data_IF_892161638083
#
_entry.id   IF_892161638083
#
_cell.length_a   1.000
_cell.length_b   1.000
_cell.length_c   1.000
_cell.angle_alpha   90.00
_cell.angle_beta   90.00
_cell.angle_gamma   90.00
#
_symmetry.space_group_name_H-M   'P 1'
#
loop_
_entity.id
_entity.type
_entity.pdbx_description
1 polymer ?
#
# COMPACT_ATOMS: atom_id res chain seq x y z
N UNK A 1 -7.79 1.65 20.48
CA UNK A 1 -6.62 1.85 21.27
C UNK A 1 -6.16 3.26 20.63
N UNK A 2 -6.01 4.33 21.64
CA UNK A 2 -5.52 5.41 20.18
C UNK A 2 -3.73 5.36 20.66
N UNK A 3 -3.02 5.18 19.11
CA UNK A 3 -1.95 4.96 19.32
C UNK A 3 -1.21 6.32 19.18
N UNK A 4 0.18 6.84 19.32
CA UNK A 4 0.24 7.88 19.21
C UNK A 4 1.37 7.66 17.87
N UNK A 5 1.07 7.65 16.85
CA UNK A 5 1.64 7.02 15.63
C UNK A 5 1.33 8.57 14.52
N UNK A 6 1.95 8.55 13.95
CA UNK A 6 1.98 9.69 12.97
C UNK A 6 0.46 10.49 12.69
N UNK A 7 -0.65 9.52 12.02
CA UNK A 7 -1.43 9.89 11.79
C UNK A 7 -2.56 10.53 12.81
N UNK A 8 -2.33 9.56 13.94
CA UNK A 8 -3.05 10.37 15.74
C UNK A 8 -2.73 11.45 15.62
N UNK A 9 -1.13 11.85 15.65
CA UNK A 9 -0.68 13.14 16.36
C UNK A 9 -1.21 13.90 15.11
N UNK A 10 -0.72 13.86 13.62
CA UNK A 10 -1.33 14.80 12.78
C UNK A 10 -3.25 14.77 13.33
N UNK A 11 -3.71 14.22 13.34
CA UNK A 11 -5.18 14.01 13.53
C UNK A 11 -5.33 15.10 14.21
N UNK A 12 -4.88 14.84 16.12
CA UNK A 12 -4.44 15.94 17.31
C UNK A 12 -4.37 17.41 16.61
N UNK A 13 -3.05 17.22 16.03
CA UNK A 13 -2.89 19.09 15.50
C UNK A 13 -3.43 19.69 14.48
N UNK A 14 -4.54 18.89 13.87
CA UNK A 14 -5.21 19.67 12.90
C UNK A 14 -6.46 19.92 13.29
N UNK A 15 -6.80 19.52 14.34
CA UNK A 15 -8.16 19.74 15.22
C UNK A 15 -8.27 20.91 15.69
N UNK A 16 -6.78 21.53 16.01
CA UNK A 16 -6.71 22.99 16.61
C UNK A 16 -6.09 23.85 15.77
N UNK A 17 -6.08 23.45 13.95
CA UNK A 17 -5.88 24.62 13.18
C UNK A 17 -6.65 25.65 13.31
N UNK A 18 -6.31 27.28 13.42
CA UNK A 18 -7.53 28.39 12.88
C UNK A 18 -8.75 28.60 12.26
N UNK A 19 -9.63 28.46 12.55
CA UNK A 19 -10.80 28.00 11.25
C UNK A 19 -11.07 28.94 10.07
N UNK A 20 -10.20 30.15 10.11
CA UNK A 20 -9.85 30.71 8.87
C UNK A 20 -9.25 30.11 7.81
N UNK A 21 -8.12 29.48 7.83
CA UNK A 21 -6.89 28.81 7.21
C UNK A 21 -6.72 27.48 7.25
N UNK A 22 -7.38 26.66 6.98
CA UNK A 22 -7.35 25.13 7.12
C UNK A 22 -6.61 24.83 5.74
N UNK A 23 -5.10 24.16 5.50
CA UNK A 23 -4.28 24.18 4.56
C UNK A 23 -4.84 23.05 3.52
N UNK A 24 -4.76 22.75 2.57
CA UNK A 24 -5.18 21.05 2.28
C UNK A 24 -3.94 20.20 2.88
N UNK A 25 -4.28 19.17 3.10
CA UNK A 25 -3.82 17.97 3.58
C UNK A 25 -2.62 17.57 3.52
N UNK A 26 -2.15 17.65 1.97
CA UNK A 26 -0.91 17.85 1.58
C UNK A 26 0.17 19.30 1.47
N UNK A 27 -0.23 20.49 1.79
CA UNK A 27 -0.07 21.39 2.19
C UNK A 27 0.59 21.19 3.87
N UNK A 28 -0.37 21.67 4.40
CA UNK A 28 0.16 20.92 5.52
C UNK A 28 0.85 20.20 6.02
N UNK A 29 1.75 18.52 4.90
CA UNK A 29 2.23 18.25 5.60
C UNK A 29 4.27 18.41 4.81
N UNK A 30 3.54 19.20 3.71
CA UNK A 30 4.52 20.21 3.09
C UNK A 30 5.50 21.29 3.97
N UNK A 31 4.41 22.10 4.56
CA UNK A 31 4.93 23.03 5.79
C UNK A 31 5.39 22.29 6.97
N UNK A 32 4.80 21.30 7.49
CA UNK A 32 5.36 20.56 8.57
C UNK A 32 6.82 19.95 8.16
N UNK A 33 7.25 19.45 7.13
CA UNK A 33 8.07 19.02 6.72
C UNK A 33 9.18 19.91 5.64
N UNK A 34 9.13 21.01 6.23
CA UNK A 34 9.75 22.41 4.92
C UNK A 34 11.30 22.25 5.61
N UNK A 35 11.75 22.11 6.70
CA UNK A 35 13.11 21.84 6.80
C UNK A 35 13.82 20.59 5.95
N UNK A 36 13.17 19.72 6.07
CA UNK A 36 13.29 18.38 5.25
C UNK A 36 13.71 18.89 3.67
N UNK A 37 12.52 19.55 3.34
CA UNK A 37 12.52 19.49 1.33
C UNK A 37 13.18 20.43 1.27
N UNK A 38 13.64 21.30 1.88
CA UNK A 38 14.76 22.59 1.46
C UNK A 38 16.11 21.96 1.15
N UNK A 39 16.61 21.26 2.21
CA UNK A 39 17.82 20.28 2.38
C UNK A 39 17.48 19.33 1.06
N UNK A 40 16.25 18.37 0.70
CA UNK A 40 16.39 17.07 -0.06
C UNK A 40 15.30 17.77 -1.57
N UNK A 41 15.73 18.35 -2.22
CA UNK A 41 15.21 18.87 -3.44
C UNK A 41 14.60 18.15 -4.31
N UNK A 42 15.51 16.79 -3.92
CA UNK A 42 15.00 15.20 -5.32
C UNK A 42 14.60 14.74 -4.47
N UNK A 43 13.68 15.33 -3.41
CA UNK A 43 12.60 14.24 -3.03
C UNK A 43 10.79 14.89 -3.00
N UNK A 44 10.46 13.87 -3.63
CA UNK A 44 8.89 14.12 -4.48
C UNK A 44 8.19 13.95 -3.39
N UNK A 45 7.21 14.76 -2.89
CA UNK A 45 5.98 15.29 -2.20
C UNK A 45 4.91 14.23 -3.26
N UNK A 46 4.88 12.84 -3.24
CA UNK A 46 3.75 12.52 -3.94
C UNK A 46 2.08 12.24 -3.10
N UNK A 47 1.25 13.29 -3.44
CA UNK A 47 -0.11 13.52 -2.71
C UNK A 47 -0.55 12.37 -2.26
N UNK A 48 -0.47 11.03 -3.01
CA UNK A 48 -0.59 9.88 -2.51
C UNK A 48 -0.39 8.84 -1.38
N UNK A 49 1.36 9.14 -1.24
CA UNK A 49 1.69 8.94 0.00
C UNK A 49 1.33 10.00 1.29
N UNK A 50 0.74 11.04 1.03
CA UNK A 50 0.86 11.85 1.79
C UNK A 50 -0.12 11.47 2.61
N UNK A 51 -1.55 11.29 1.73
CA UNK A 51 -2.48 10.50 2.25
C UNK A 51 -2.49 9.38 2.94
N UNK A 52 -1.38 8.68 2.54
CA UNK A 52 -1.55 7.25 2.95
C UNK A 52 -0.55 7.30 4.95
N UNK A 53 0.03 8.39 4.67
CA UNK A 53 0.69 8.82 6.00
C UNK A 53 -0.35 9.30 6.91
N UNK A 54 -1.64 9.89 6.46
CA UNK A 54 -1.82 11.33 7.26
C UNK A 54 -3.31 10.07 7.81
N UNK A 55 -3.64 8.34 6.69
CA UNK A 55 -4.78 7.49 7.06
C UNK A 55 -3.89 6.57 7.71
N UNK A 56 -2.74 6.65 8.37
CA UNK A 56 -1.88 5.53 8.87
C UNK A 56 -1.94 4.42 8.31
N UNK A 57 -1.90 4.28 6.97
CA UNK A 57 -2.14 3.24 6.13
C UNK A 57 0.03 3.06 5.42
N UNK A 58 0.65 4.21 6.15
CA UNK A 58 1.75 3.41 5.76
C UNK A 58 2.90 4.66 6.54
N UNK A 59 3.64 3.96 7.14
CA UNK A 59 4.76 4.98 7.76
C UNK A 59 5.20 6.51 7.51
N UNK A 60 5.67 7.49 7.86
CA UNK A 60 6.50 8.27 6.82
C UNK A 60 7.61 7.70 6.58
N UNK A 61 7.59 8.52 5.25
CA UNK A 61 9.40 8.02 4.42
C UNK A 61 10.11 7.57 5.58
N UNK A 62 11.03 6.88 5.63
CA UNK A 62 12.41 6.38 5.98
C UNK A 62 13.47 7.51 5.66
N UNK A 63 13.34 8.30 4.83
CA UNK A 63 14.27 9.63 4.47
C UNK A 63 13.61 10.78 5.54
N UNK A 64 12.98 11.22 5.69
CA UNK A 64 12.13 11.80 6.42
C UNK A 64 12.13 11.41 7.95
N UNK A 65 12.11 10.39 8.11
CA UNK A 65 12.12 10.04 9.32
C UNK A 65 13.75 10.15 9.77
N UNK A 66 14.48 9.55 9.33
CA UNK A 66 15.93 9.82 9.04
C UNK A 66 16.59 11.29 9.33
N UNK A 67 16.41 11.89 8.88
CA UNK A 67 16.77 13.53 8.58
C UNK A 67 16.17 13.78 10.55
N UNK A 68 14.94 13.82 10.81
CA UNK A 68 14.51 14.12 12.15
C UNK A 68 14.91 13.56 13.17
N UNK A 69 15.71 12.38 13.17
CA UNK A 69 16.70 11.79 14.53
C UNK A 69 17.70 12.84 14.43
N UNK A 70 18.72 13.57 14.11
CA UNK A 70 19.55 14.33 14.51
C UNK A 70 18.51 15.48 15.28
N UNK A 71 19.62 15.79 15.99
CA UNK A 71 19.50 16.64 17.06
C UNK A 71 18.66 18.26 16.36
N UNK A 72 19.97 18.72 15.49
CA UNK A 72 19.77 20.02 14.98
C UNK A 72 17.87 19.83 14.04
N UNK A 73 17.79 19.30 13.47
CA UNK A 73 16.62 19.30 12.58
C UNK A 73 15.47 18.70 13.39
N UNK A 74 15.60 18.11 14.85
CA UNK A 74 14.48 18.32 15.67
C UNK A 74 14.01 19.27 15.96
N UNK A 75 15.37 19.99 16.50
CA UNK A 75 15.45 21.89 17.50
C UNK A 75 15.03 22.39 16.06
N UNK A 76 15.47 22.09 14.96
CA UNK A 76 14.89 23.19 14.36
C UNK A 76 13.18 22.74 13.53
N UNK A 77 12.55 21.99 13.74
CA UNK A 77 11.23 21.66 13.76
C UNK A 77 10.70 22.80 14.50
N UNK A 78 11.25 22.15 16.32
CA UNK A 78 10.65 22.90 17.45
C UNK A 78 10.61 24.43 17.01
N UNK A 79 11.77 25.13 16.55
CA UNK A 79 11.77 26.33 15.92
C UNK A 79 11.02 27.01 15.02
N UNK A 80 10.75 25.74 14.21
CA UNK A 80 9.42 26.08 13.12
C UNK A 80 7.89 26.21 13.41
N UNK A 81 7.41 25.69 14.32
CA UNK A 81 6.60 25.46 15.51
C UNK A 81 6.22 26.74 16.13
N UNK A 82 7.25 26.68 16.75
CA UNK A 82 7.20 28.35 17.45
C UNK A 82 6.99 29.46 17.20
N UNK A 83 7.42 29.85 15.38
CA UNK A 83 7.76 31.08 14.55
C UNK A 83 6.42 30.74 13.90
N UNK A 84 5.38 29.78 14.01
CA UNK A 84 4.41 30.00 12.99
C UNK A 84 4.47 29.38 11.61
N UNK A 85 5.46 29.40 11.43
CA UNK A 85 5.69 28.61 9.66
C UNK A 85 4.60 27.47 9.64
N UNK A 86 4.34 26.62 10.87
CA UNK A 86 2.95 25.85 11.07
C UNK A 86 2.13 26.36 11.85
N UNK A 87 1.12 27.06 11.09
CA UNK A 87 -0.22 28.18 12.44
C UNK A 87 -0.61 27.11 13.01
N UNK A 88 -0.23 26.50 13.94
CA UNK A 88 -0.44 25.73 15.19
C UNK A 88 -1.46 27.09 16.16
N UNK A 89 -2.83 27.55 16.01
CA UNK A 89 -3.45 27.16 16.93
C UNK A 89 -4.18 27.85 17.24
N UNK A 90 -5.08 27.75 17.34
CA UNK A 90 -6.37 28.10 17.82
C UNK A 90 -6.36 28.25 19.05
N UNK A 91 -5.90 26.98 20.08
CA UNK A 91 -5.57 26.47 21.69
C UNK A 91 -4.72 25.63 21.38
N UNK A 92 -3.36 26.28 21.98
CA UNK A 92 -2.07 25.44 22.14
C UNK A 92 -2.03 24.40 23.25
N UNK A 93 -2.67 24.87 24.34
CA UNK A 93 -2.88 24.15 25.58
C UNK A 93 -3.51 22.66 25.34
N UNK A 94 -4.79 23.26 24.64
CA UNK A 94 -5.82 22.12 24.34
C UNK A 94 -4.72 20.67 23.49
N UNK A 95 -3.96 21.28 22.63
CA UNK A 95 -3.57 20.72 21.63
C UNK A 95 -2.35 19.81 22.21
N UNK A 96 -1.42 20.57 23.07
CA UNK A 96 -0.75 19.97 24.02
C UNK A 96 -1.30 18.90 25.09
N UNK A 97 -2.32 19.08 25.81
CA UNK A 97 -2.72 17.96 26.38
C UNK A 97 -3.16 16.87 25.78
N UNK A 98 -4.13 17.25 24.93
CA UNK A 98 -4.69 16.05 24.14
C UNK A 98 -3.22 15.11 22.82
N UNK A 99 -2.26 15.93 22.66
CA UNK A 99 -0.83 14.71 22.57
C UNK A 99 -0.45 14.61 23.94
N UNK A 100 -0.06 15.12 24.68
CA UNK A 100 0.11 14.30 26.48
C UNK A 100 -0.92 13.86 26.80
N UNK A 101 -2.24 13.47 26.19
CA UNK A 101 -3.15 12.13 27.03
C UNK A 101 -2.79 10.90 25.70
N UNK A 102 -2.61 11.43 24.46
CA UNK A 102 -2.06 10.43 23.18
C UNK A 102 -1.50 9.51 23.43
N UNK A 103 0.16 10.48 23.97
CA UNK A 103 1.47 9.53 24.50
C UNK A 103 1.21 8.59 25.52
N UNK A 104 0.20 9.28 26.40
CA UNK A 104 0.56 8.43 27.93
C UNK A 104 -0.38 7.80 28.04
N UNK A 105 -1.65 7.07 27.03
CA UNK A 105 -2.49 6.33 27.01
C UNK A 105 -2.04 5.30 26.04
N UNK A 106 -0.68 5.25 25.35
CA UNK A 106 0.11 4.22 24.50
C UNK A 106 0.78 3.76 25.20
N UNK A 107 0.18 2.62 25.36
CA UNK A 107 0.56 0.90 26.08
C UNK A 107 2.25 0.42 25.02
N UNK A 108 2.21 0.87 23.86
CA UNK A 108 2.96 0.17 22.84
C UNK A 108 4.72 1.20 23.30
N UNK A 109 4.51 2.09 24.19
CA UNK A 109 5.18 3.05 25.00
C UNK A 109 5.76 2.88 26.09
N UNK A 110 7.18 2.64 26.28
CA UNK A 110 7.62 2.20 27.65
C UNK A 110 7.67 3.59 28.58
N UNK A 111 7.47 3.24 29.65
CA UNK A 111 6.93 4.03 30.70
C UNK A 111 8.48 5.27 30.99
N UNK A 112 9.47 4.67 30.78
CA UNK A 112 10.86 5.61 30.21
C UNK A 112 11.04 6.29 29.26
N UNK A 113 10.30 6.39 28.32
CA UNK A 113 9.95 7.01 27.00
C UNK A 113 8.67 7.63 27.32
N UNK A 114 8.19 7.20 27.81
CA UNK A 114 7.13 8.44 28.27
C UNK A 114 7.20 9.49 28.79
N UNK A 115 8.04 9.19 30.25
CA UNK A 115 8.69 9.72 30.45
C UNK A 115 9.90 11.25 29.93
N UNK A 116 10.91 10.27 29.06
CA UNK A 116 11.56 11.08 28.57
C UNK A 116 11.44 12.38 27.81
N UNK A 117 10.07 11.86 26.67
CA UNK A 117 9.35 12.73 26.12
C UNK A 117 8.50 13.94 26.96
N UNK A 118 8.01 13.58 27.84
CA UNK A 118 7.33 14.36 28.93
C UNK A 118 8.00 15.85 29.72
N UNK A 119 8.96 14.90 30.20
CA UNK A 119 10.00 15.49 31.21
C UNK A 119 10.92 16.66 30.56
N UNK A 120 11.36 16.23 29.15
CA UNK A 120 12.87 17.18 28.55
C UNK A 120 12.39 18.49 28.44
N UNK A 121 10.87 19.04 28.32
CA UNK A 121 10.08 20.26 27.58
C UNK A 121 9.31 20.57 28.43
N UNK A 122 9.07 20.74 30.07
CA UNK A 122 8.44 21.04 30.66
C UNK A 122 7.17 22.57 30.81
N UNK A 123 8.26 23.43 30.15
CA UNK A 123 7.98 25.06 29.92
C UNK A 123 8.01 25.60 28.33
N UNK A 124 7.55 24.56 27.47
CA UNK A 124 7.69 24.87 25.84
C UNK A 124 7.08 23.87 25.34
N UNK A 125 5.80 24.47 24.87
CA UNK A 125 4.80 24.14 24.29
C UNK A 125 5.07 23.22 22.72
N UNK A 126 6.02 24.34 22.19
CA UNK A 126 6.49 23.81 20.94
C UNK A 126 7.18 22.61 20.46
N UNK A 127 8.16 23.10 21.43
CA UNK A 127 9.09 21.50 21.85
C UNK A 127 8.28 20.66 22.23
N UNK A 128 7.76 20.39 23.14
CA UNK A 128 6.85 18.91 23.61
C UNK A 128 6.34 18.60 22.33
N UNK A 129 5.79 19.40 21.46
CA UNK A 129 4.66 18.87 20.38
C UNK A 129 5.36 18.57 19.05
N UNK A 130 7.17 18.72 18.70
CA UNK A 130 8.28 18.79 18.08
C UNK A 130 8.64 17.31 18.43
N UNK A 131 8.61 17.16 19.89
CA UNK A 131 8.99 16.05 20.63
C UNK A 131 8.45 14.90 20.04
N UNK A 132 7.22 15.03 20.29
CA UNK A 132 5.98 14.18 20.42
C UNK A 132 5.89 13.49 18.98
N UNK A 133 5.97 14.55 18.04
CA UNK A 133 6.01 14.59 16.30
C UNK A 133 7.32 13.62 15.92
N UNK A 134 8.18 14.16 16.45
CA UNK A 134 9.48 13.13 16.03
C UNK A 134 9.71 11.45 16.27
N UNK A 135 8.87 11.86 17.50
CA UNK A 135 8.64 10.32 17.85
C UNK A 135 7.84 9.48 16.80
N UNK A 136 6.48 9.93 16.80
CA UNK A 136 5.52 9.62 15.62
C UNK A 136 5.99 9.73 14.69
N UNK A 137 7.00 10.07 13.57
CA UNK A 137 7.58 10.11 12.51
C UNK A 137 8.58 8.90 12.45
N UNK A 138 9.43 9.01 13.40
CA UNK A 138 10.40 7.45 13.73
C UNK A 138 9.68 6.56 14.19
N UNK A 139 8.47 6.27 14.51
CA UNK A 139 7.60 5.47 14.97
C UNK A 139 7.18 4.42 13.74
N UNK A 140 7.99 3.56 13.39
CA UNK A 140 7.28 2.50 12.22
C UNK A 140 5.37 2.10 12.45
N UNK A 141 5.51 1.76 11.10
CA UNK A 141 4.31 2.03 11.33
C UNK A 141 3.84 0.21 11.50
N UNK A 142 3.18 -0.17 12.73
CA UNK A 142 3.22 -1.17 13.52
C UNK A 142 1.39 -1.72 13.40
N UNK A 143 1.34 -2.55 11.96
CA UNK A 143 0.31 -3.22 11.93
C UNK A 143 0.46 -4.48 12.60
N UNK A 144 -0.20 -4.68 13.59
CA UNK A 144 -0.38 -5.83 14.40
C UNK A 144 1.09 -6.84 14.59
N UNK A 145 1.27 -6.41 16.12
CA UNK A 145 1.68 -7.39 17.18
C UNK A 145 2.51 -6.77 18.11
N UNK A 146 1.76 -6.86 19.56
CA UNK A 146 2.33 -6.32 20.74
C UNK A 146 3.55 -7.33 20.84
N UNK A 147 3.42 -8.44 20.45
CA UNK A 147 4.98 -9.37 20.77
C UNK A 147 5.86 -9.25 19.87
N UNK A 148 5.87 -8.21 18.68
CA UNK A 148 7.58 -8.42 17.88
C UNK A 148 7.96 -7.00 18.88
N UNK A 149 7.81 -6.39 19.50
CA UNK A 149 8.50 -5.00 20.18
C UNK A 149 8.91 -5.45 21.46
N UNK A 150 8.84 -6.74 21.97
CA UNK A 150 9.44 -6.89 23.19
C UNK A 150 10.57 -7.66 23.09
N UNK A 151 10.60 -8.06 21.94
CA UNK A 151 12.06 -9.21 21.72
C UNK A 151 13.57 -8.69 20.72
N UNK A 152 13.41 -7.36 20.36
CA UNK A 152 14.65 -6.22 19.64
C UNK A 152 15.01 -7.54 19.00
N UNK A 153 15.27 -8.13 18.74
CA UNK A 153 15.34 -9.60 17.42
C UNK A 153 14.37 -9.89 16.81
N UNK A 154 14.07 -10.29 15.26
CA UNK A 154 13.73 -11.33 14.41
C UNK A 154 14.43 -12.66 15.49
N UNK A 155 13.58 -13.16 16.23
CA UNK A 155 13.89 -14.54 17.00
C UNK A 155 13.84 -15.27 15.32
N UNK A 156 14.23 -16.23 14.76
CA UNK A 156 13.78 -16.85 13.49
C UNK A 156 12.54 -17.76 14.43
N UNK A 157 11.22 -17.55 13.84
CA UNK A 157 10.44 -18.45 13.43
C UNK A 157 9.95 -18.84 15.20
N UNK A 158 8.95 -18.19 15.61
CA UNK A 158 7.88 -18.65 16.00
C UNK A 158 6.53 -18.92 14.98
N UNK A 159 5.72 -19.46 15.20
CA UNK A 159 4.73 -19.90 14.69
C UNK A 159 3.68 -18.66 14.38
N UNK A 160 4.18 -17.38 14.45
CA UNK A 160 3.25 -16.50 14.39
C UNK A 160 3.43 -15.60 13.25
N UNK A 161 1.85 -14.83 13.01
CA UNK A 161 1.99 -14.08 11.65
C UNK A 161 3.17 -13.20 11.93
N UNK A 162 4.10 -13.14 10.53
CA UNK A 162 5.47 -12.32 10.61
C UNK A 162 5.06 -10.66 9.99
N UNK A 163 4.21 -10.82 8.93
CA UNK A 163 3.25 -10.05 8.27
C UNK A 163 1.84 -9.92 8.29
N UNK A 164 1.00 -9.24 8.43
CA UNK A 164 -0.29 -8.60 7.93
C UNK A 164 -0.38 -7.64 7.30
N UNK A 165 0.89 -7.32 6.32
CA UNK A 165 0.24 -6.62 5.37
C UNK A 165 -0.73 -6.38 4.53
N UNK A 166 -1.42 -5.40 4.81
CA UNK A 166 -2.61 -5.12 3.94
C UNK A 166 -2.91 -5.65 2.76
N UNK A 167 -3.03 -6.51 2.51
CA UNK A 167 -3.50 -7.19 1.07
C UNK A 167 -4.76 -6.21 0.77
N UNK A 168 -4.27 -5.66 -0.47
CA UNK A 168 -5.53 -5.34 -0.80
C UNK A 168 -6.80 -5.62 -1.20
N UNK A 169 -7.69 -5.32 -0.83
CA UNK A 169 -8.86 -6.54 -1.10
C UNK A 169 -9.96 -6.04 -2.85
N UNK A 170 -9.53 -7.20 -3.07
CA UNK A 170 -10.38 -6.78 -4.54
C UNK A 170 -11.44 -6.33 -4.89
N UNK A 171 -11.54 -5.97 -5.96
CA UNK A 171 -12.58 -4.80 -6.44
C UNK A 171 -14.13 -5.26 -6.01
N UNK A 172 -14.64 -4.46 -5.80
CA UNK A 172 -16.28 -4.79 -5.07
C UNK A 172 -16.84 -5.83 -5.79
N UNK A 173 -16.77 -5.73 -7.21
CA UNK A 173 -17.63 -5.66 -8.44
C UNK A 173 -16.89 -7.01 -8.88
N UNK A 174 -15.95 -8.14 -8.38
CA UNK A 174 -15.23 -9.32 -8.54
C UNK A 174 -16.21 -10.27 -8.54
N UNK A 175 -15.99 -11.21 -10.04
CA UNK A 175 -17.35 -11.80 -10.51
C UNK A 175 -16.54 -13.31 -11.25
N UNK A 176 -17.28 -14.22 -11.51
CA UNK A 176 -16.95 -15.12 -12.66
C UNK A 176 -15.12 -15.85 -12.56
N UNK A 177 -14.61 -16.02 -11.49
CA UNK A 177 -13.41 -16.13 -11.72
C UNK A 177 -13.19 -17.76 -10.43
N UNK A 178 -14.24 -18.41 -10.42
CA UNK A 178 -14.12 -19.36 -9.46
C UNK A 178 -13.39 -20.41 -9.72
N UNK A 179 -13.02 -20.96 -11.02
CA UNK A 179 -12.49 -21.95 -11.39
C UNK A 179 -11.16 -21.76 -11.48
N UNK A 180 -10.33 -20.54 -12.50
CA UNK A 180 -9.42 -19.47 -12.44
C UNK A 180 -8.79 -19.76 -10.55
N UNK A 181 -9.62 -19.40 -9.88
CA UNK A 181 -8.85 -19.54 -8.20
C UNK A 181 -8.62 -20.66 -8.09
N UNK A 182 -9.50 -21.89 -8.10
CA UNK A 182 -9.29 -23.14 -7.84
C UNK A 182 -8.19 -23.54 -8.34
N UNK A 183 -7.90 -23.27 -9.86
CA UNK A 183 -7.22 -23.54 -10.43
C UNK A 183 -5.44 -23.26 -10.42
N UNK A 184 -5.50 -21.53 -9.99
CA UNK A 184 -4.29 -21.02 -9.73
C UNK A 184 -4.00 -21.66 -8.00
N UNK A 185 -4.99 -22.33 -7.56
CA UNK A 185 -4.97 -22.83 -6.05
C UNK A 185 -4.22 -24.05 -6.33
N UNK A 186 -4.34 -24.78 -7.10
CA UNK A 186 -3.55 -26.19 -7.10
C UNK A 186 -2.59 -26.12 -8.07
N UNK A 187 -2.01 -25.39 -9.21
CA UNK A 187 -1.16 -24.87 -9.66
C UNK A 187 0.10 -24.54 -8.56
N UNK A 188 0.02 -23.46 -7.92
CA UNK A 188 0.39 -23.20 -6.38
C UNK A 188 1.21 -24.38 -5.60
N UNK A 189 -0.27 -25.23 -5.30
CA UNK A 189 0.55 -25.92 -4.44
C UNK A 189 2.01 -26.82 -5.26
N UNK A 190 1.55 -27.33 -6.78
CA UNK A 190 2.42 -27.86 -7.38
C UNK A 190 4.27 -26.93 -7.39
N UNK A 191 3.87 -26.22 -8.05
CA UNK A 191 4.73 -25.41 -8.81
C UNK A 191 5.56 -24.43 -7.45
N UNK A 192 4.94 -23.80 -6.51
CA UNK A 192 4.99 -22.56 -6.01
C UNK A 192 5.27 -21.49 -6.05
N UNK A 193 5.88 -21.40 -7.84
CA UNK A 193 6.00 -19.61 -8.20
C UNK A 193 5.18 -19.81 -9.56
N UNK A 194 4.59 -19.00 -9.33
CA UNK A 194 3.50 -18.86 -10.68
C UNK A 194 3.20 -17.47 -11.11
N UNK A 195 3.02 -17.35 -12.68
CA UNK A 195 3.27 -16.19 -13.39
C UNK A 195 1.79 -15.76 -13.60
N UNK A 196 0.77 -15.54 -12.95
CA UNK A 196 -0.91 -14.85 -14.00
C UNK A 196 -0.20 -13.87 -15.08
N UNK A 197 0.03 -14.82 -15.80
CA UNK A 197 -0.27 -13.62 -17.36
C UNK A 197 -1.64 -13.90 -17.95
N UNK A 198 -1.62 -12.49 -18.82
CA UNK A 198 -2.51 -11.83 -19.62
C UNK A 198 -2.98 -10.27 -20.05
N UNK A 199 -3.49 -9.98 -20.91
CA UNK A 199 -3.37 -8.39 -21.58
C UNK A 199 -4.02 -7.49 -20.52
N UNK A 200 -3.43 -6.40 -20.78
CA UNK A 200 -4.09 -5.33 -19.89
C UNK A 200 -5.55 -5.19 -19.27
N UNK A 201 -5.80 -4.91 -18.08
CA UNK A 201 -7.52 -4.80 -18.15
C UNK A 201 -7.92 -5.80 -18.06
N UNK A 202 -7.67 -7.51 -18.24
CA UNK A 202 -8.08 -8.90 -17.81
C UNK A 202 -8.39 -9.18 -16.53
N UNK A 203 -7.81 -8.54 -15.57
CA UNK A 203 -8.10 -8.57 -13.97
C UNK A 203 -7.29 -9.53 -13.50
N UNK A 204 -5.95 -9.60 -13.91
CA UNK A 204 -4.50 -10.61 -13.24
C UNK A 204 -4.31 -10.04 -11.81
N UNK A 205 -4.43 -8.83 -11.46
CA UNK A 205 -4.10 -8.20 -10.07
C UNK A 205 -5.34 -8.18 -9.82
N UNK A 206 -6.71 -8.19 -9.76
CA UNK A 206 -7.75 -8.49 -9.27
C UNK A 206 -7.90 -9.90 -8.96
N UNK A 207 -7.60 -10.86 -9.61
CA UNK A 207 -7.49 -12.38 -9.36
C UNK A 207 -6.63 -12.43 -8.41
N UNK A 208 -5.56 -12.23 -8.10
CA UNK A 208 -4.68 -12.18 -6.94
C UNK A 208 -4.47 -11.85 -5.90
N UNK A 209 -5.47 -10.36 -5.59
CA UNK A 209 -6.09 -10.23 -4.16
C UNK A 209 -7.08 -10.90 -4.33
N UNK A 210 -8.30 -11.59 -4.98
CA UNK A 210 -9.16 -12.18 -4.29
C UNK A 210 -8.44 -13.46 -4.32
N UNK A 211 -7.52 -14.46 -4.62
CA UNK A 211 -6.47 -15.50 -4.37
C UNK A 211 -6.43 -15.40 -2.58
N UNK A 212 -5.65 -14.40 -2.54
CA UNK A 212 -5.41 -13.83 -1.05
C UNK A 212 -6.01 -13.97 -0.19
N UNK A 213 -7.65 -13.07 -0.69
CA UNK A 213 -8.87 -13.19 0.27
C UNK A 213 -9.10 -14.74 0.47
N UNK A 214 -9.23 -15.35 -0.40
CA UNK A 214 -9.95 -16.65 -0.32
C UNK A 214 -9.28 -17.76 0.35
N UNK A 215 -7.87 -17.87 0.01
CA UNK A 215 -6.76 -18.72 0.43
C UNK A 215 -6.39 -18.50 2.27
N UNK A 216 -6.64 -16.80 2.69
CA UNK A 216 -6.68 -16.35 3.55
C UNK A 216 -5.76 -17.60 4.92
N UNK A 217 -6.83 -18.40 5.36
CA UNK A 217 -6.80 -19.31 6.23
C UNK A 217 -5.24 -20.27 6.21
N UNK A 218 -4.96 -20.40 4.97
CA UNK A 218 -3.75 -21.53 4.13
C UNK A 218 -2.54 -20.83 4.27
N UNK A 219 -2.97 -19.95 4.64
CA UNK A 219 -0.82 -18.93 4.99
C UNK A 219 -1.01 -18.65 6.33
N UNK A 220 0.33 -18.40 6.67
CA UNK A 220 0.53 -17.97 7.73
C UNK A 220 1.34 -16.65 7.98
N UNK A 221 1.74 -16.09 6.29
CA UNK A 221 2.01 -15.04 6.08
C UNK A 221 1.14 -14.15 4.58
N UNK A 222 0.80 -13.65 4.12
CA UNK A 222 0.39 -12.87 3.14
C UNK A 222 1.55 -11.41 2.88
N UNK A 223 1.83 -11.54 1.99
CA UNK A 223 2.69 -10.47 0.97
C UNK A 223 2.02 -9.71 0.20
N UNK A 224 2.15 -8.91 -0.45
CA UNK A 224 1.50 -7.86 -1.49
C UNK A 224 2.21 -6.55 -2.10
N UNK A 225 2.97 -6.88 -2.70
CA UNK A 225 3.87 -5.77 -3.41
C UNK A 225 3.49 -5.01 -4.69
N UNK A 226 3.18 -4.40 -5.23
CA UNK A 226 3.25 -2.87 -6.53
C UNK A 226 4.66 -3.29 -6.86
N UNK A 227 4.86 -3.94 -8.00
CA UNK A 227 7.05 -3.97 -8.48
C UNK A 227 6.66 -2.47 -9.35
N UNK A 228 7.60 -2.02 -9.06
CA UNK A 228 8.17 -0.59 -8.90
C UNK A 228 9.40 -0.47 -9.51
N UNK A 229 9.54 -1.23 -10.56
CA UNK A 229 11.33 -1.43 -11.73
C UNK A 229 12.14 -1.75 -10.68
N UNK A 230 12.28 -2.27 -9.52
CA UNK A 230 13.50 -3.47 -8.89
C UNK A 230 12.96 -4.24 -7.62
N UNK A 231 13.36 -5.37 -8.35
CA UNK A 231 12.95 -6.34 -6.77
C UNK A 231 14.05 -6.37 -5.61
N UNK A 232 15.21 -5.78 -5.80
CA UNK A 232 16.14 -5.73 -5.21
C UNK A 232 15.62 -4.21 -4.41
N UNK A 233 14.98 -3.20 -5.00
CA UNK A 233 14.81 -2.41 -3.72
C UNK A 233 13.58 -2.24 -3.19
N UNK A 234 12.51 -3.14 -3.86
CA UNK A 234 11.23 -3.50 -3.27
C UNK A 234 11.42 -4.48 -1.98
N UNK A 235 12.77 -5.15 -1.87
CA UNK A 235 12.72 -6.32 -1.00
C UNK A 235 13.74 -5.01 0.46
N UNK A 236 14.43 -4.73 -0.20
CA UNK A 236 15.53 -3.35 1.15
C UNK A 236 14.08 -2.48 1.72
N UNK A 237 12.92 -2.47 0.72
CA UNK A 237 12.60 -1.19 0.78
C UNK A 237 11.46 -1.80 2.26
N UNK A 238 11.18 -3.26 2.57
CA UNK A 238 10.32 -3.74 3.82
C UNK A 238 10.88 -3.21 5.04
N UNK A 239 9.81 -3.22 5.74
CA UNK A 239 10.09 -2.58 7.21
C UNK A 239 10.33 -3.67 7.87
N UNK A 240 11.88 -4.02 8.70
CA UNK A 240 12.16 -4.60 9.40
C UNK A 240 12.52 -4.32 10.65
N UNK A 241 12.14 -4.54 12.45
CA UNK A 241 12.45 -4.14 13.28
C UNK A 241 13.63 -3.79 13.22
N UNK A 242 14.91 -4.96 12.87
CA UNK A 242 16.18 -4.37 12.75
C UNK A 242 17.19 -3.79 11.66
N UNK A 243 16.39 -2.74 11.34
CA UNK A 243 16.58 -1.87 10.02
C UNK A 243 17.27 -0.99 11.37
N UNK A 244 18.82 -0.61 11.18
CA UNK A 244 19.28 0.39 11.31
C UNK A 244 19.18 1.67 10.57
N UNK A 245 19.07 2.81 11.28
CA UNK A 245 19.11 3.96 9.96
C UNK A 245 20.70 3.87 8.95
N UNK A 246 21.51 3.53 9.42
CA UNK A 246 22.74 3.67 9.15
C UNK A 246 23.19 2.03 7.79
N UNK A 247 22.26 1.49 7.74
CA UNK A 247 22.03 -0.06 6.99
C UNK A 247 21.54 0.93 5.53
N UNK A 248 22.67 1.22 4.27
CA UNK A 248 22.45 1.34 3.06
C UNK A 248 21.08 0.08 2.26
N UNK A 249 20.84 0.67 1.16
CA UNK A 249 19.85 -0.19 0.69
C UNK A 249 20.57 -1.49 -0.02
N UNK A 250 22.10 -1.72 -0.17
CA UNK A 250 22.51 -3.43 -0.46
C UNK A 250 22.15 -4.20 1.22
N UNK A 251 22.56 -3.35 2.13
CA UNK A 251 22.41 -3.99 3.58
C UNK A 251 21.65 -4.26 3.67
N UNK A 252 20.27 -3.63 3.96
CA UNK A 252 19.15 -3.99 3.76
C UNK A 252 18.11 -5.28 3.23
N UNK A 253 18.69 -5.41 1.91
CA UNK A 253 18.48 -6.04 1.24
C UNK A 253 19.43 -7.30 1.53
N UNK A 254 19.91 -7.38 1.96
CA UNK A 254 21.13 -8.76 2.51
C UNK A 254 19.99 -9.53 3.91
N UNK A 255 20.25 -8.92 4.48
CA UNK A 255 19.17 -8.89 5.74
C UNK A 255 17.60 -9.31 5.27
N UNK A 256 17.14 -8.45 4.68
CA UNK A 256 15.79 -8.96 4.38
C UNK A 256 15.77 -10.43 3.71
N UNK A 257 16.14 -10.14 2.78
CA UNK A 257 16.54 -11.54 1.34
C UNK A 257 16.58 -12.44 2.30
N UNK A 258 17.60 -12.53 3.47
CA UNK A 258 18.22 -13.59 4.55
C UNK A 258 16.86 -14.26 4.91
N UNK A 259 15.79 -13.44 5.34
CA UNK A 259 14.53 -13.43 6.24
C UNK A 259 13.87 -13.93 5.58
N UNK A 260 13.33 -13.66 4.28
CA UNK A 260 12.50 -14.29 3.01
C UNK A 260 13.13 -15.45 3.07
N UNK A 261 14.22 -16.44 2.79
CA UNK A 261 14.57 -17.33 3.02
C UNK A 261 14.83 -18.28 3.72
N UNK A 262 14.02 -17.47 4.95
CA UNK A 262 14.30 -18.63 6.09
C UNK A 262 12.46 -19.11 5.98
N UNK A 263 11.47 -18.46 5.05
CA UNK A 263 9.97 -18.55 5.86
C UNK A 263 10.08 -19.75 4.82
N UNK A 264 8.57 -20.59 4.73
CA UNK A 264 8.72 -21.29 4.32
C UNK A 264 7.67 -21.51 3.35
N UNK A 265 6.32 -22.63 2.54
CA UNK A 265 5.44 -22.59 1.59
C UNK A 265 4.14 -22.21 2.45
N UNK A 266 4.06 -21.97 4.03
CA UNK A 266 3.02 -21.05 4.47
C UNK A 266 2.89 -19.81 4.51
N UNK A 267 3.84 -19.21 3.73
CA UNK A 267 4.24 -18.08 2.92
C UNK A 267 3.62 -17.32 1.75
N UNK A 268 2.81 -16.34 1.56
CA UNK A 268 2.58 -16.21 0.07
C UNK A 268 2.64 -14.76 -0.18
N UNK A 269 3.68 -14.40 -1.08
CA UNK A 269 3.99 -12.81 -2.16
C UNK A 269 3.09 -13.17 -2.90
N UNK A 270 2.54 -11.64 -3.31
CA UNK A 270 1.64 -11.45 -4.59
C UNK A 270 3.02 -10.75 -4.88
N UNK A 271 3.45 -10.55 -6.01
CA UNK A 271 4.49 -9.26 -7.12
C UNK A 271 3.58 -8.91 -7.84
N UNK A 272 2.67 -7.63 -7.63
CA UNK A 272 1.74 -7.42 -8.73
C UNK A 272 2.65 -6.12 -9.87
N UNK A 273 1.77 -6.65 -10.84
CA UNK A 273 1.87 -5.24 -12.31
C UNK A 273 3.95 -6.26 -12.84
N UNK A 274 4.61 -7.45 -12.28
CA UNK A 274 6.01 -7.46 -13.07
C UNK A 274 5.80 -7.04 -14.30
N UNK A 275 6.03 -5.98 -15.04
CA UNK A 275 6.13 -6.03 -16.39
C UNK A 275 7.26 -6.24 -16.80
N UNK A 276 8.40 -6.47 -16.15
CA UNK A 276 9.78 -6.65 -17.07
C UNK A 276 10.42 -8.43 -17.41
N UNK A 277 11.10 -8.55 -18.09
CA UNK A 277 12.04 -9.36 -18.58
C UNK A 277 13.15 -9.96 -17.01
N UNK A 278 13.08 -11.14 -17.34
CA UNK A 278 14.24 -12.03 -16.84
C UNK A 278 15.62 -11.33 -16.81
N UNK A 279 15.96 -11.22 -17.99
CA UNK A 279 17.15 -10.32 -18.53
C UNK A 279 17.64 -8.63 -17.90
N UNK A 280 16.41 -8.35 -17.45
CA UNK A 280 16.55 -6.88 -16.65
C UNK A 280 16.04 -6.59 -15.32
N UNK A 281 15.69 -8.07 -14.53
CA UNK A 281 15.70 -8.01 -13.00
C UNK A 281 16.28 -9.57 -12.73
N UNK A 282 17.71 -9.23 -12.41
CA UNK A 282 18.54 -10.21 -12.34
C UNK A 282 18.15 -10.71 -10.59
N UNK A 283 17.54 -9.91 -9.69
CA UNK A 283 17.15 -10.29 -8.28
C UNK A 283 15.90 -11.36 -8.88
N UNK A 284 15.20 -11.53 -9.76
CA UNK A 284 14.00 -12.74 -10.19
C UNK A 284 14.82 -14.00 -9.34
N UNK A 285 15.84 -14.25 -10.04
CA UNK A 285 16.50 -15.26 -9.49
C UNK A 285 16.88 -15.96 -8.11
N UNK A 286 16.52 -14.85 -6.98
CA UNK A 286 16.76 -14.74 -5.76
C UNK A 286 15.45 -15.41 -5.21
N UNK A 287 14.22 -14.62 -5.72
CA UNK A 287 13.13 -14.98 -5.23
C UNK A 287 12.58 -16.17 -5.81
N UNK A 288 12.93 -16.34 -6.96
CA UNK A 288 12.74 -17.89 -7.27
C UNK A 288 13.24 -19.27 -6.53
N UNK A 289 14.32 -18.14 -5.92
CA UNK A 289 15.22 -19.47 -5.12
C UNK A 289 14.88 -19.67 -3.83
N UNK A 290 13.82 -19.10 -3.04
CA UNK A 290 13.17 -18.61 -1.70
C UNK A 290 12.01 -20.43 -1.76
N UNK A 291 12.09 -20.30 -0.39
CA UNK A 291 10.79 -21.39 -0.45
C UNK A 291 9.07 -21.28 -0.43
N UNK A 292 8.63 -20.12 -0.21
CA UNK A 292 7.74 -19.48 -0.34
C UNK A 292 6.48 -19.47 -1.93
N UNK A 293 5.52 -19.58 -1.53
CA UNK A 293 5.14 -19.60 -2.82
C UNK A 293 4.80 -17.85 -3.25
N UNK A 294 4.82 -17.85 -4.35
CA UNK A 294 4.88 -16.63 -5.16
C UNK A 294 4.01 -16.55 -6.46
N UNK A 295 3.36 -15.46 -6.26
CA UNK A 295 2.05 -15.21 -7.70
C UNK A 295 3.17 -13.89 -8.09
N UNK A 296 3.25 -14.14 -9.53
CA UNK A 296 3.36 -12.79 -10.01
C UNK A 296 2.24 -12.24 -10.58
N UNK A 297 1.72 -11.08 -11.22
CA UNK A 297 0.93 -11.03 -12.13
C UNK A 297 1.98 -9.98 -13.14
N UNK A 298 1.72 -10.37 -14.62
CA UNK A 298 3.00 -9.91 -15.41
C UNK A 298 1.74 -9.63 -16.64
N UNK A 299 2.68 -9.04 -18.00
CA UNK A 299 1.99 -9.22 -19.37
C UNK A 299 3.51 -9.77 -19.64
N UNK A 300 4.25 -10.05 -19.20
CA UNK A 300 5.83 -10.40 -20.10
C UNK A 300 5.85 -12.21 -19.72
N UNK A 301 6.04 -12.68 -21.03
CA UNK A 301 6.51 -13.97 -20.68
C UNK A 301 7.77 -14.57 -20.14
N UNK A 302 7.79 -15.43 -19.22
CA UNK A 302 8.95 -15.96 -18.91
C UNK A 302 8.85 -17.50 -18.93
N UNK A 303 10.29 -17.82 -19.25
CA UNK A 303 10.62 -19.59 -19.16
C UNK A 303 11.01 -19.93 -18.06
N UNK A 304 10.80 -19.26 -17.00
CA UNK A 304 11.12 -20.03 -15.25
C UNK A 304 9.93 -19.82 -14.57
N UNK A 305 9.77 -21.08 -13.78
CA UNK A 305 8.61 -21.08 -13.04
C UNK A 305 7.37 -21.31 -13.63
N UNK A 306 5.97 -21.51 -13.51
CA UNK A 306 4.53 -21.85 -14.28
C UNK A 306 4.46 -20.97 -14.56
N UNK A 307 3.56 -21.09 -15.39
CA UNK A 307 2.66 -19.61 -16.39
C UNK A 307 1.32 -20.28 -16.32
N UNK A 308 0.57 -19.06 -15.32
CA UNK A 308 -1.27 -19.20 -15.85
C UNK A 308 -1.65 -18.44 -16.56
N UNK A 309 -2.12 -18.93 -17.73
CA UNK A 309 -2.78 -17.65 -18.47
C UNK A 309 -4.19 -17.42 -18.58
N UNK A 310 -4.25 -16.23 -17.98
CA UNK A 310 -5.82 -15.69 -17.64
C UNK A 310 -6.24 -14.96 -18.95
N UNK A 311 -7.54 -15.56 -19.28
CA UNK A 311 -8.16 -15.26 -20.44
C UNK A 311 -9.47 -14.30 -20.07
N UNK A 312 -10.28 -13.89 -21.30
CA UNK A 312 -11.62 -13.59 -20.64
C UNK A 312 -12.59 -14.40 -20.29
N UNK A 313 -13.57 -13.94 -19.67
CA UNK A 313 -14.61 -14.73 -19.04
C UNK A 313 -15.29 -14.97 -19.93
N UNK A 314 -15.59 -16.27 -20.34
CA UNK A 314 -16.07 -17.12 -21.56
C UNK A 314 -17.78 -17.08 -21.23
N UNK A 315 -18.62 -16.94 -19.29
CA UNK A 315 -19.75 -16.71 -19.46
C UNK A 315 -20.16 -15.45 -19.52
N UNK A 316 -21.37 -15.38 -20.74
CA UNK A 316 -21.64 -14.06 -21.12
C UNK A 316 -23.08 -13.40 -19.82
N UNK A 317 -23.35 -14.50 -19.31
CA UNK A 317 -24.47 -13.99 -18.18
C UNK A 317 -23.57 -12.97 -16.94
N UNK A 318 -22.91 -13.94 -16.78
CA UNK A 318 -21.71 -12.95 -15.61
C UNK A 318 -21.64 -11.57 -16.37
N UNK A 319 -20.60 -11.91 -17.46
CA UNK A 319 -20.58 -10.48 -18.40
C UNK A 319 -21.76 -9.10 -18.14
N UNK A 320 -22.70 -9.55 -18.26
CA UNK A 320 -23.96 -8.99 -18.26
C UNK A 320 -24.35 -8.37 -17.15
N UNK A 321 -24.18 -9.39 -16.02
CA UNK A 321 -24.11 -9.11 -14.80
C UNK A 321 -23.36 -7.96 -14.12
N UNK A 322 -21.89 -7.75 -14.63
CA UNK A 322 -21.13 -6.77 -14.19
C UNK A 322 -21.37 -5.54 -14.87
N UNK A 323 -21.94 -5.51 -16.52
CA UNK A 323 -22.33 -4.58 -16.96
C UNK A 323 -23.57 -4.05 -15.76
N UNK A 324 -24.76 -4.42 -15.43
CA UNK A 324 -25.87 -4.30 -15.03
C UNK A 324 -25.43 -3.57 -13.60
N UNK A 325 -23.99 -3.55 -13.09
CA UNK A 325 -23.38 -3.12 -11.80
C UNK A 325 -23.44 -1.55 -12.14
N UNK A 326 -22.97 -0.85 -13.29
CA UNK A 326 -22.09 -0.01 -13.68
C UNK A 326 -23.35 1.11 -14.62
N UNK A 327 -24.16 0.23 -15.66
CA UNK A 327 -25.57 0.77 -16.28
C UNK A 327 -26.87 -0.03 -15.61
N UNK A 328 -28.04 0.73 -15.19
CA UNK A 328 -29.07 0.30 -14.91
C UNK A 328 -29.92 -0.44 -16.02
N UNK A 329 -29.56 -0.01 -17.25
CA UNK A 329 -30.61 -0.23 -18.15
C UNK A 329 -30.15 -1.77 -19.14
N UNK A 330 -28.94 -2.32 -18.62
CA UNK A 330 -28.20 -3.48 -18.71
C UNK A 330 -29.32 -4.75 -19.47
N UNK A 331 -30.38 -4.49 -18.44
CA UNK A 331 -31.55 -5.70 -18.34
C UNK A 331 -32.47 -5.42 -19.53
N UNK A 332 -32.75 -4.02 -19.73
CA UNK A 332 -33.62 -3.32 -20.57
C UNK A 332 -33.19 -3.80 -21.97
N UNK A 333 -32.12 -3.59 -21.76
CA UNK A 333 -31.42 -3.40 -23.31
C UNK A 333 -29.99 -4.43 -23.71
N UNK A 334 -30.79 -5.50 -22.86
CA UNK A 334 -29.99 -6.96 -23.02
C UNK A 334 -28.83 -7.01 -24.92
N UNK A 335 -29.80 -7.15 -25.93
CA UNK A 335 -29.26 -7.53 -26.68
C UNK A 335 -28.39 -6.46 -27.22
N UNK A 336 -28.26 -5.33 -26.76
CA UNK A 336 -27.85 -4.09 -27.20
C UNK A 336 -26.09 -4.53 -26.62
N UNK A 337 -26.36 -4.30 -25.42
CA UNK A 337 -25.02 -4.50 -24.07
C UNK A 337 -24.86 -5.94 -24.47
N UNK A 338 -25.37 -6.82 -24.59
CA UNK A 338 -24.34 -8.36 -25.38
C UNK A 338 -23.65 -8.44 -26.87
N UNK A 339 -24.30 -6.96 -27.50
CA UNK A 339 -23.44 -7.04 -28.74
C UNK A 339 -22.06 -6.23 -28.55
N UNK A 340 -22.54 -5.39 -27.85
CA UNK A 340 -21.59 -4.39 -26.84
C UNK A 340 -20.64 -5.33 -26.58
N UNK A 341 -20.30 -6.14 -25.32
CA UNK A 341 -19.83 -7.23 -24.79
C UNK A 341 -18.85 -7.93 -25.95
N UNK A 342 -19.78 -8.97 -26.83
CA UNK A 342 -19.13 -9.22 -27.79
C UNK A 342 -17.95 -8.41 -28.49
N UNK A 343 -18.66 -6.89 -29.40
CA UNK A 343 -17.87 -5.95 -29.90
C UNK A 343 -16.26 -5.42 -28.96
N UNK A 344 -16.09 -5.78 -27.70
CA UNK A 344 -14.60 -5.69 -27.23
C UNK A 344 -14.35 -6.65 -26.58
N UNK A 345 -14.69 -7.57 -26.90
CA UNK A 345 -14.38 -9.23 -26.97
C UNK A 345 -14.14 -9.47 -25.61
N UNK A 346 -15.16 -9.34 -24.96
CA UNK A 346 -14.93 -9.55 -23.32
C UNK A 346 -14.33 -9.18 -22.87
N UNK A 347 -13.77 -8.43 -23.07
CA UNK A 347 -12.50 -7.61 -22.50
C UNK A 347 -12.96 -7.34 -21.12
N UNK A 348 -12.83 -7.54 -19.96
CA UNK A 348 -13.58 -7.57 -18.52
C UNK A 348 -13.74 -5.66 -17.99
N UNK A 349 -11.96 -5.06 -18.22
CA UNK A 349 -12.06 -3.86 -18.32
C UNK A 349 -13.02 -3.16 -19.20
N UNK A 350 -12.77 -3.21 -20.34
CA UNK A 350 -13.61 -2.38 -21.45
C UNK A 350 -15.08 -2.86 -20.95
N UNK A 351 -15.94 -3.76 -21.08
CA UNK A 351 -17.38 -4.07 -20.59
C UNK A 351 -17.44 -3.44 -19.36
N UNK A 352 -17.14 -3.14 -18.40
CA UNK A 352 -17.04 -1.87 -17.24
C UNK A 352 -17.04 -0.79 -17.41
N UNK A 353 -16.32 -0.16 -18.83
CA UNK A 353 -15.80 1.18 -19.16
C UNK A 353 -17.29 1.57 -20.02
N UNK A 354 -17.33 0.28 -20.92
CA UNK A 354 -18.63 0.92 -22.03
C UNK A 354 -20.05 0.83 -20.73
N UNK A 355 -20.11 0.21 -20.37
CA UNK A 355 -20.92 0.33 -19.08
C UNK A 355 -21.66 1.63 -18.70
N UNK A 356 -20.48 2.09 -17.87
CA UNK A 356 -19.87 3.47 -17.40
C UNK A 356 -20.44 4.11 -18.31
N UNK A 357 -19.96 4.16 -19.53
CA UNK A 357 -20.22 5.06 -20.50
C UNK A 357 -21.40 5.72 -20.96
N UNK A 358 -22.36 4.32 -21.31
CA UNK A 358 -23.62 3.98 -20.94
C UNK A 358 -24.74 4.48 -20.30
N UNK A 359 -24.55 4.81 -19.02
CA UNK A 359 -25.04 5.62 -17.61
C UNK A 359 -24.39 6.67 -18.24
N UNK A 360 -23.85 7.52 -18.74
CA UNK A 360 -23.71 8.68 -18.71
C UNK A 360 -24.45 9.01 -19.96
N UNK A 361 -24.85 8.37 -20.65
CA UNK A 361 -25.02 9.11 -21.90
C UNK A 361 -24.30 9.30 -22.73
N UNK A 362 -23.21 9.02 -22.81
CA UNK A 362 -21.61 9.31 -23.90
C UNK A 362 -21.52 8.24 -24.80
N UNK A 363 -22.35 7.30 -24.85
CA UNK A 363 -22.38 5.89 -25.82
C UNK A 363 -24.04 5.67 -25.73
N UNK A 364 -24.34 5.79 -27.10
CA UNK A 364 -25.97 5.31 -27.29
C UNK A 364 -25.65 3.41 -27.64
N UNK A 365 -26.34 2.60 -27.02
CA UNK A 365 -26.29 1.43 -27.16
C UNK A 365 -25.99 0.72 -28.92
N UNK A 366 -26.98 1.47 -29.64
CA UNK A 366 -27.26 0.98 -31.22
C UNK A 366 -26.11 1.68 -31.60
N UNK A 367 -25.46 2.26 -31.53
CA UNK A 367 -24.53 3.46 -31.95
C UNK A 367 -22.99 2.56 -32.00
N UNK A 368 -22.76 1.72 -31.00
CA UNK A 368 -21.18 1.11 -31.11
C UNK A 368 -21.70 -0.27 -31.77
N UNK A 369 -22.76 -0.88 -31.77
CA UNK A 369 -22.89 -1.93 -33.01
C UNK A 369 -22.55 -1.63 -34.42
N UNK A 370 -22.77 0.13 -34.61
CA UNK A 370 -22.46 0.51 -36.32
C UNK A 370 -21.22 1.09 -36.27
N UNK A 371 -20.22 0.85 -35.12
CA UNK A 371 -19.08 1.33 -35.48
C UNK A 371 -17.90 0.16 -34.86
N UNK A 372 -17.26 -0.28 -35.36
CA UNK A 372 -16.15 -1.20 -34.45
C UNK A 372 -15.54 -0.41 -34.13
N UNK A 373 -15.44 -0.31 -32.21
CA UNK A 373 -14.28 0.70 -31.45
C UNK A 373 -12.91 -0.05 -31.66
N UNK A 374 -12.51 0.64 -32.88
CA UNK A 374 -10.80 0.10 -32.57
C UNK A 374 -10.32 0.47 -31.28
N UNK A 375 -9.24 -0.55 -30.78
CA UNK A 375 -8.66 -0.58 -29.59
C UNK A 375 -7.88 0.78 -29.60
N UNK A 376 -7.54 1.37 -29.96
CA UNK A 376 -6.67 2.48 -30.30
C UNK A 376 -6.94 4.08 -29.75
N UNK A 377 -8.61 4.16 -29.56
CA UNK A 377 -9.20 4.93 -28.67
C UNK A 377 -9.64 5.30 -27.35
N UNK A 378 -9.19 4.02 -26.45
CA UNK A 378 -9.47 4.00 -25.48
C UNK A 378 -8.03 4.15 -24.62
N UNK A 379 -6.93 4.96 -24.77
CA UNK A 379 -5.41 5.12 -24.23
C UNK A 379 -5.41 6.78 -23.80
#
# INVERSE_FOLDING_TARGET
MQRCDFSSVIGVIRQYFNEGSTPSQPEMIYDLFYSFAEKNEDFDFDNGQINRWIKGLAPVSPRIAEFYQHKSAAEGLAADLQNGIFPIMYDEAMAVRDLYNLLMNDIGISEQKKTEISTTYPDDNGAFVAAVLVFAINRKFEKHDEKLLTTGTLSPITDDVIFDGAVPKPCKYFCGRDNELSELHNILELHSKVFVNGIAGIGKSELAKAYAAAYKKSYTNILYFTYSGSLQDMIADMDFADDMPSDDSKMRFKKHNRFLRSLKDDTLIIIDNFNTTASKEPTLDVVMKNNCRVIFTTRSRFEIGHTFELTEIADMETLLSLSGKFYSDTDNEREAVTGIIETVHKHTLSVELSARLLQKGMLEPNEVLKKPVSYTHLR
#
